data_IF_012146306445
#
_entry.id   IF_012146306445
#
_cell.length_a   1.000
_cell.length_b   1.000
_cell.length_c   1.000
_cell.angle_alpha   90.00
_cell.angle_beta   90.00
_cell.angle_gamma   90.00
#
_symmetry.space_group_name_H-M   'P 1'
#
loop_
_entity.id
_entity.type
_entity.pdbx_description
1 polymer ?
#
# COMPACT_ATOMS: atom_id res chain seq x y z
N UNK A 1 13.58 -2.65 13.08
CA UNK A 1 13.47 -2.42 11.48
C UNK A 1 14.55 -1.80 10.49
N UNK A 2 15.31 -2.36 9.59
CA UNK A 2 16.22 -1.79 8.84
C UNK A 2 15.76 -1.17 8.29
N UNK A 3 15.87 0.42 7.91
CA UNK A 3 15.67 1.29 6.95
C UNK A 3 16.55 1.69 5.56
N UNK A 4 16.07 1.58 4.49
CA UNK A 4 16.93 1.65 3.46
C UNK A 4 16.62 3.49 3.15
N UNK A 5 17.53 3.70 2.88
CA UNK A 5 17.44 5.75 2.18
C UNK A 5 18.14 4.95 0.90
N UNK A 6 16.83 6.00 -0.20
CA UNK A 6 17.81 6.29 -1.47
C UNK A 6 17.41 7.88 -1.48
N UNK A 7 17.78 8.50 -2.38
CA UNK A 7 17.84 9.85 -2.66
C UNK A 7 17.32 10.11 -4.44
N UNK A 8 16.16 10.41 -4.76
CA UNK A 8 15.51 10.86 -5.99
C UNK A 8 15.54 12.48 -6.52
N UNK A 9 15.92 12.74 -7.15
CA UNK A 9 15.84 13.88 -8.11
C UNK A 9 14.50 14.28 -8.75
N UNK A 10 13.91 14.90 -8.19
CA UNK A 10 12.55 15.27 -8.97
C UNK A 10 12.82 16.56 -9.14
N UNK A 11 12.11 16.69 -10.72
CA UNK A 11 11.66 18.30 -11.54
C UNK A 11 11.34 19.43 -10.57
N UNK A 12 12.17 20.42 -10.68
CA UNK A 12 11.66 21.98 -9.60
C UNK A 12 10.48 22.49 -9.80
N UNK A 13 9.14 21.54 -10.75
CA UNK A 13 8.04 21.89 -11.02
C UNK A 13 7.14 21.24 -10.04
N UNK A 14 7.50 19.46 -10.00
CA UNK A 14 6.87 18.68 -9.36
C UNK A 14 5.82 19.17 -8.23
N UNK A 15 6.39 19.58 -7.34
CA UNK A 15 5.31 20.41 -5.90
C UNK A 15 3.96 21.18 -6.64
N UNK A 16 4.74 21.88 -7.66
CA UNK A 16 3.19 22.87 -8.47
C UNK A 16 2.30 21.68 -8.90
N UNK A 17 2.93 20.56 -9.47
CA UNK A 17 2.10 19.72 -10.39
C UNK A 17 1.61 19.24 -9.91
N UNK A 18 1.76 18.22 -8.42
CA UNK A 18 0.79 17.33 -7.89
C UNK A 18 0.00 18.41 -6.71
N UNK A 19 0.40 19.65 -6.58
CA UNK A 19 -0.29 20.92 -5.50
C UNK A 19 -0.05 20.15 -3.90
N UNK A 20 1.30 19.93 -3.65
CA UNK A 20 1.39 19.54 -2.41
C UNK A 20 3.06 20.60 -1.89
N UNK A 21 2.68 20.91 -0.66
CA UNK A 21 4.00 21.35 -0.03
C UNK A 21 5.32 20.55 0.20
N UNK A 22 6.09 21.15 -0.06
CA UNK A 22 7.37 20.32 -0.04
C UNK A 22 7.52 19.45 1.11
N UNK A 23 7.34 19.84 2.14
CA UNK A 23 7.49 19.17 3.34
C UNK A 23 6.45 17.73 3.33
N UNK A 24 5.60 17.61 1.88
CA UNK A 24 4.53 16.49 2.38
C UNK A 24 5.16 15.62 0.97
N UNK A 25 5.87 15.88 0.32
CA UNK A 25 6.71 15.50 -1.04
C UNK A 25 6.93 13.22 -0.70
N UNK A 26 7.92 13.68 0.74
CA UNK A 26 8.34 12.49 1.02
C UNK A 26 7.01 11.15 1.44
N UNK A 27 6.18 11.59 1.90
CA UNK A 27 5.01 10.77 2.63
C UNK A 27 3.85 10.66 1.31
N UNK A 28 3.78 11.32 0.76
CA UNK A 28 3.26 11.69 -1.07
C UNK A 28 3.83 10.59 -1.81
N UNK A 29 5.05 10.30 -1.89
CA UNK A 29 5.77 9.18 -2.95
C UNK A 29 5.75 8.02 -2.11
N UNK A 30 6.14 7.79 -0.64
CA UNK A 30 5.74 6.75 -0.10
C UNK A 30 4.38 6.06 -0.37
N UNK A 31 3.41 6.43 -0.19
CA UNK A 31 1.64 6.24 -0.19
C UNK A 31 1.49 5.77 -1.41
N UNK A 32 1.64 6.78 -2.69
CA UNK A 32 1.90 6.43 -3.87
C UNK A 32 2.79 5.02 -4.37
N UNK A 33 3.84 5.18 -3.67
CA UNK A 33 4.65 3.43 -4.41
C UNK A 33 4.49 2.33 -3.70
N UNK A 34 3.61 2.85 -2.00
CA UNK A 34 2.85 1.65 -2.03
C UNK A 34 2.00 1.28 -2.48
N UNK A 35 1.06 1.86 -2.89
CA UNK A 35 -0.59 1.76 -3.31
C UNK A 35 -0.20 0.63 -4.57
N UNK A 36 0.52 1.46 -5.58
CA UNK A 36 1.07 0.79 -6.84
C UNK A 36 1.91 -0.39 -6.96
N UNK A 37 2.63 -0.74 -5.90
CA UNK A 37 3.01 -1.95 -6.24
C UNK A 37 2.92 -2.86 -5.27
N UNK A 38 1.31 -2.67 -4.27
CA UNK A 38 0.42 -3.87 -3.47
C UNK A 38 -0.42 -3.93 -5.51
N UNK A 39 -1.00 -2.97 -5.96
CA UNK A 39 -1.62 -3.10 -7.25
C UNK A 39 -1.31 -4.07 -8.30
N UNK A 40 0.43 -3.56 -8.02
CA UNK A 40 1.38 -4.70 -9.04
C UNK A 40 1.07 -6.13 -8.38
N UNK A 41 0.71 -6.27 -7.47
CA UNK A 41 1.48 -7.53 -6.40
C UNK A 41 2.29 -7.86 -6.13
N UNK A 42 3.16 -6.80 -6.06
CA UNK A 42 4.87 -6.82 -5.85
C UNK A 42 4.33 -6.64 -3.87
N UNK A 43 4.05 -6.48 -3.21
CA UNK A 43 4.02 -5.78 -1.68
C UNK A 43 2.39 -6.44 -1.32
N UNK A 44 2.30 -7.63 -0.26
CA UNK A 44 1.43 -7.65 0.51
C UNK A 44 0.66 -6.25 1.01
N UNK A 45 -0.66 -6.40 1.46
CA UNK A 45 -1.36 -5.11 2.03
C UNK A 45 -0.29 -5.26 3.62
N UNK A 46 0.39 -5.66 4.30
CA UNK A 46 0.88 -5.41 5.34
C UNK A 46 2.31 -4.51 4.57
N UNK A 47 3.24 -4.84 3.93
CA UNK A 47 4.22 -4.09 3.64
C UNK A 47 3.78 -3.08 2.96
N UNK A 48 2.86 -3.02 2.32
CA UNK A 48 1.99 -1.82 1.90
C UNK A 48 1.55 -1.11 2.60
N UNK A 49 1.08 -1.28 3.83
CA UNK A 49 0.39 -0.30 5.16
C UNK A 49 1.62 -0.05 5.62
N UNK A 50 2.91 -0.83 5.84
CA UNK A 50 4.31 -0.11 5.94
C UNK A 50 5.12 1.04 5.52
N UNK A 51 4.91 0.46 4.43
CA UNK A 51 5.74 1.56 3.38
C UNK A 51 4.23 3.20 3.29
N UNK A 52 3.62 3.27 3.58
CA UNK A 52 2.26 4.37 3.54
C UNK A 52 2.42 4.62 4.57
N UNK A 53 2.71 4.17 5.84
CA UNK A 53 3.04 4.71 7.19
C UNK A 53 1.69 4.48 7.94
N UNK A 54 0.47 3.51 7.42
CA UNK A 54 -0.56 3.38 8.12
C UNK A 54 -0.19 2.12 9.40
N UNK A 55 -1.17 3.01 10.46
CA UNK A 55 -1.08 2.11 11.58
C UNK A 55 -1.06 0.19 11.82
N UNK A 56 -2.24 0.14 10.69
CA UNK A 56 -2.47 -0.98 10.49
C UNK A 56 -2.95 -1.49 9.50
N UNK A 57 -3.56 -2.88 8.78
CA UNK A 57 -4.11 -3.84 7.30
C UNK A 57 -5.59 -2.97 7.12
N UNK A 58 -6.05 -2.44 8.67
CA UNK A 58 -7.37 -1.49 8.02
C UNK A 58 -7.46 -0.72 7.56
N UNK A 59 -6.26 0.95 8.14
CA UNK A 59 -6.08 2.11 7.88
C UNK A 59 -5.39 1.85 6.42
N UNK A 60 -4.96 0.82 5.90
CA UNK A 60 -4.38 0.77 4.31
C UNK A 60 -5.38 0.02 3.18
N UNK A 61 -6.56 -0.42 3.95
CA UNK A 61 -7.45 -0.97 3.25
C UNK A 61 -8.35 0.44 2.82
N UNK A 62 -8.83 1.18 3.82
CA UNK A 62 -8.98 2.75 3.58
C UNK A 62 -8.45 3.26 2.41
N UNK A 63 -6.54 3.50 2.09
CA UNK A 63 -6.14 4.47 1.88
C UNK A 63 -6.73 3.50 0.40
N UNK A 64 -6.51 2.34 0.09
CA UNK A 64 -6.57 1.68 -1.22
C UNK A 64 -8.06 2.04 -1.75
N UNK A 65 -9.14 2.09 -1.00
CA UNK A 65 -10.33 1.95 -1.71
C UNK A 65 -10.48 3.54 -2.13
N UNK A 66 -9.95 4.45 -1.25
CA UNK A 66 -10.40 6.38 -1.77
C UNK A 66 -9.48 6.49 -2.84
N UNK A 67 -8.39 5.55 -3.91
CA UNK A 67 -7.88 5.63 -4.57
C UNK A 67 -8.20 4.40 -5.86
N UNK A 68 -9.32 3.99 -5.50
CA UNK A 68 -10.26 3.16 -6.11
C UNK A 68 -9.48 1.44 -6.99
N UNK A 69 -8.26 1.38 -6.18
CA UNK A 69 -7.81 -0.01 -5.70
C UNK A 69 -8.54 -1.30 -5.15
N UNK A 70 -8.47 -2.23 -6.14
CA UNK A 70 -9.49 -3.23 -5.76
C UNK A 70 -8.15 -3.96 -5.02
N UNK A 71 -8.84 -5.17 -3.80
CA UNK A 71 -8.24 -6.10 -3.20
C UNK A 71 -7.69 -7.31 -4.07
N UNK A 72 -6.89 -7.56 -3.70
CA UNK A 72 -6.07 -8.10 -4.55
C UNK A 72 -6.65 -10.04 -3.98
N UNK A 73 -8.00 -10.04 -3.52
CA UNK A 73 -8.46 -10.75 -3.31
C UNK A 73 -9.21 -11.77 -4.24
N UNK A 74 -8.71 -13.26 -4.63
CA UNK A 74 -9.67 -14.08 -5.64
C UNK A 74 -10.18 -15.05 -5.16
N UNK A 75 -10.77 -15.47 -5.92
CA UNK A 75 -12.09 -16.16 -5.33
C UNK A 75 -10.88 -17.99 -4.79
N UNK A 76 -9.90 -17.78 -5.06
CA UNK A 76 -8.83 -19.16 -4.97
C UNK A 76 -8.58 -18.97 -3.34
N UNK A 77 -8.15 -17.33 -2.66
CA UNK A 77 -8.02 -17.33 -1.43
C UNK A 77 -9.35 -17.41 -0.71
N UNK A 78 -10.25 -17.18 -1.35
CA UNK A 78 -11.37 -17.76 -0.56
C UNK A 78 -11.76 -18.85 0.07
N UNK A 79 -11.62 -19.77 -1.40
CA UNK A 79 -11.70 -20.91 -0.97
C UNK A 79 -10.42 -21.41 0.03
N UNK A 80 -9.54 -21.45 0.20
CA UNK A 80 -8.12 -21.35 0.81
C UNK A 80 -8.72 -21.13 1.87
N UNK A 81 -9.04 -19.78 2.07
CA UNK A 81 -9.90 -19.16 4.00
C UNK A 81 -11.07 -20.10 4.40
N UNK A 82 -12.18 -20.89 3.65
CA UNK A 82 -12.69 -22.04 3.54
C UNK A 82 -12.33 -23.11 4.34
N UNK A 83 -11.64 -23.69 3.66
CA UNK A 83 -10.58 -25.00 3.93
C UNK A 83 -9.97 -24.85 5.47
N UNK A 84 -9.23 -23.60 5.42
CA UNK A 84 -8.22 -23.26 6.93
C UNK A 84 -9.63 -22.68 7.97
N UNK A 85 -10.11 -22.51 7.68
CA UNK A 85 -11.75 -22.56 8.51
C UNK A 85 -12.76 -24.42 9.20
N UNK A 86 -12.52 -24.76 8.10
CA UNK A 86 -13.08 -26.05 8.04
C UNK A 86 -11.90 -26.98 8.99
N UNK A 87 -10.66 -26.51 8.70
CA UNK A 87 -10.23 -27.71 10.06
C UNK A 87 -10.06 -27.55 11.34
N UNK A 88 -10.05 -25.78 11.53
CA UNK A 88 -10.08 -25.32 12.53
C UNK A 88 -11.28 -25.56 13.40
N UNK A 89 -12.26 -25.47 12.61
CA UNK A 89 -13.39 -25.71 13.67
C UNK A 89 -14.58 -27.03 13.84
N UNK A 90 -13.46 -28.16 12.77
CA UNK A 90 -13.52 -29.48 13.27
C UNK A 90 -13.22 -30.45 14.85
#
# INVERSE_FOLDING_TARGET
>A
MSEVKTTINLPSSFPISVKIREDEIPNFIKRTLAIELYREGKLSLGKAAELAGARNKWEMLIILDNMGVALNYTVEDAKEDLSTLEVILA
#
